data_IF_250072195186
#
_entry.id   IF_250072195186
#
_cell.length_a   1.000
_cell.length_b   1.000
_cell.length_c   1.000
_cell.angle_alpha   90.00
_cell.angle_beta   90.00
_cell.angle_gamma   90.00
#
_symmetry.space_group_name_H-M   'P 1'
#
loop_
_entity.id
_entity.type
_entity.pdbx_description
1 polymer ?
#
# COMPACT_ATOMS: atom_id res chain seq x y z
N UNK A 1 12.06 -15.62 -82.98
CA UNK A 1 12.87 -14.37 -82.42
C UNK A 1 12.48 -13.40 -81.35
N UNK A 2 12.87 -13.40 -79.59
CA UNK A 2 12.91 -12.67 -78.93
C UNK A 2 11.25 -12.99 -78.35
N UNK A 3 11.26 -13.97 -76.99
CA UNK A 3 10.81 -13.91 -76.11
C UNK A 3 10.88 -12.17 -75.32
N UNK A 4 9.86 -11.29 -75.04
CA UNK A 4 10.12 -9.98 -74.08
C UNK A 4 9.09 -10.42 -72.61
N UNK A 5 10.11 -11.00 -71.64
CA UNK A 5 9.43 -10.61 -70.55
C UNK A 5 8.95 -9.39 -69.68
N UNK A 6 7.41 -9.33 -69.51
CA UNK A 6 6.40 -8.26 -68.85
C UNK A 6 7.18 -8.84 -67.39
N UNK A 7 7.67 -7.32 -66.45
CA UNK A 7 7.90 -7.24 -65.62
C UNK A 7 6.57 -6.64 -64.68
N UNK A 8 5.97 -7.49 -64.00
CA UNK A 8 5.01 -6.56 -63.20
C UNK A 8 5.18 -6.62 -62.06
N UNK A 9 5.10 -5.18 -61.83
CA UNK A 9 5.47 -4.19 -60.60
C UNK A 9 4.31 -4.63 -59.29
N UNK A 10 4.28 -5.16 -58.38
CA UNK A 10 3.65 -5.65 -57.30
C UNK A 10 3.66 -4.39 -56.82
N UNK A 11 3.26 -3.72 -56.20
CA UNK A 11 3.15 -2.42 -55.45
C UNK A 11 2.29 -2.88 -54.22
N UNK A 12 3.85 -3.12 -53.16
CA UNK A 12 2.86 -3.77 -51.35
C UNK A 12 2.92 -2.41 -50.87
N UNK A 13 1.56 -1.86 -51.06
CA UNK A 13 1.15 -1.07 -49.70
C UNK A 13 0.67 -1.70 -48.50
N UNK A 14 2.15 -0.83 -48.07
CA UNK A 14 2.30 -1.40 -46.44
C UNK A 14 1.49 -0.12 -45.85
N UNK A 15 -0.24 -0.93 -45.30
CA UNK A 15 -0.59 0.11 -44.09
C UNK A 15 -0.07 -0.28 -43.06
N UNK A 16 0.73 0.67 -42.95
CA UNK A 16 1.11 1.49 -41.21
C UNK A 16 0.12 1.36 -40.54
N UNK A 17 -0.87 0.50 -40.02
CA UNK A 17 -1.80 0.96 -38.56
C UNK A 17 -0.62 1.41 -37.55
N UNK A 18 -0.87 2.34 -36.98
CA UNK A 18 -0.35 3.65 -36.36
C UNK A 18 -1.51 3.22 -34.93
N UNK A 19 -1.49 2.35 -34.19
CA UNK A 19 -1.89 2.34 -32.94
C UNK A 19 -1.83 3.08 -31.99
N UNK A 20 -2.64 4.60 -32.18
CA UNK A 20 -2.41 5.39 -31.70
C UNK A 20 -2.98 4.33 -29.92
N UNK A 21 -1.71 4.32 -29.05
CA UNK A 21 -2.20 3.91 -27.84
C UNK A 21 -2.29 5.53 -27.32
N UNK A 22 -3.61 6.17 -26.62
CA UNK A 22 -3.96 7.16 -26.01
C UNK A 22 -3.42 6.54 -24.54
N UNK A 23 -2.08 7.54 -24.43
CA UNK A 23 -1.64 7.17 -22.85
C UNK A 23 -3.18 7.88 -22.22
N UNK A 24 -3.55 7.79 -21.85
CA UNK A 24 -4.59 8.63 -20.76
C UNK A 24 -4.02 8.47 -19.35
N UNK A 25 -2.97 9.49 -19.22
CA UNK A 25 -2.74 9.87 -18.25
C UNK A 25 -3.87 9.68 -16.98
N UNK A 26 -3.29 8.82 -16.26
CA UNK A 26 -4.30 8.42 -15.03
C UNK A 26 -4.72 10.05 -14.07
N UNK A 27 -5.76 9.57 -13.50
CA UNK A 27 -6.27 10.58 -12.73
C UNK A 27 -5.86 10.47 -11.55
N UNK A 28 -5.51 11.34 -10.80
CA UNK A 28 -5.24 11.31 -9.29
C UNK A 28 -5.67 10.02 -8.17
N UNK A 29 -7.14 10.15 -8.54
CA UNK A 29 -7.99 9.14 -8.19
C UNK A 29 -7.37 7.63 -8.35
N UNK A 30 -7.05 7.36 -9.29
CA UNK A 30 -6.55 5.84 -10.20
C UNK A 30 -5.02 5.47 -9.69
N UNK A 31 -4.45 6.67 -9.07
CA UNK A 31 -2.98 5.96 -8.88
C UNK A 31 -3.16 5.43 -7.09
N UNK A 32 -2.80 4.56 -6.94
CA UNK A 32 -2.52 3.90 -5.60
C UNK A 32 -1.78 4.96 -4.97
N UNK A 33 -2.25 5.28 -3.70
CA UNK A 33 -0.63 5.76 -2.96
C UNK A 33 0.11 4.90 -2.20
N UNK A 34 1.78 5.15 -2.33
CA UNK A 34 2.88 4.79 -2.28
C UNK A 34 3.64 5.88 -1.22
N UNK A 35 3.59 5.47 0.07
CA UNK A 35 3.84 6.76 0.78
C UNK A 35 5.30 6.33 1.91
N UNK A 36 6.55 6.66 1.40
CA UNK A 36 7.61 6.52 2.24
C UNK A 36 7.63 7.72 3.83
N UNK A 37 7.72 6.53 5.04
CA UNK A 37 7.63 7.54 5.66
C UNK A 37 9.57 7.86 6.55
N UNK A 38 9.57 8.78 7.16
CA UNK A 38 11.12 9.42 7.35
C UNK A 38 11.42 9.82 6.28
N UNK A 39 11.04 10.78 5.51
CA UNK A 39 11.88 11.65 4.21
C UNK A 39 12.83 12.25 4.68
N UNK A 40 13.26 13.51 3.92
CA UNK A 40 14.26 13.74 4.30
C UNK A 40 14.27 14.57 5.63
N UNK A 41 15.96 14.90 6.55
CA UNK A 41 16.16 15.64 7.65
C UNK A 41 16.07 17.22 7.15
N UNK A 42 16.06 18.20 8.12
CA UNK A 42 16.13 19.54 8.27
C UNK A 42 17.36 19.96 7.79
N UNK A 43 18.15 18.98 7.99
CA UNK A 43 19.75 19.22 7.27
C UNK A 43 19.87 18.63 5.95
N UNK A 44 19.12 18.09 5.24
CA UNK A 44 19.26 17.66 3.60
C UNK A 44 18.15 17.72 3.04
N UNK A 45 17.05 19.07 3.60
CA UNK A 45 15.52 19.17 2.64
C UNK A 45 16.74 19.97 1.03
N UNK A 46 16.41 19.23 0.11
CA UNK A 46 17.68 19.26 -1.28
C UNK A 46 16.42 18.51 -2.15
N UNK A 47 16.47 19.07 -3.16
CA UNK A 47 15.79 18.39 -4.71
C UNK A 47 16.04 16.92 -4.81
N UNK A 48 17.63 16.61 -4.53
CA UNK A 48 18.26 15.42 -4.98
C UNK A 48 17.07 14.19 -4.18
N UNK A 49 17.12 14.93 -2.66
CA UNK A 49 16.62 14.00 -2.00
C UNK A 49 15.25 13.47 -2.18
N UNK A 50 14.77 14.50 -2.46
CA UNK A 50 12.99 14.03 -3.11
C UNK A 50 13.01 13.36 -4.26
N UNK A 51 14.36 14.01 -5.46
CA UNK A 51 13.90 13.37 -6.62
C UNK A 51 14.05 11.53 -6.14
N UNK A 52 14.67 11.39 -5.50
CA UNK A 52 15.24 9.83 -4.68
C UNK A 52 14.61 9.26 -4.30
N UNK A 53 13.56 10.22 -3.35
CA UNK A 53 12.06 9.20 -2.85
C UNK A 53 11.13 9.04 -4.35
N UNK A 54 10.83 10.02 -5.09
CA UNK A 54 9.83 9.90 -6.22
C UNK A 54 10.63 8.63 -7.61
N UNK A 55 12.03 8.46 -7.52
CA UNK A 55 12.47 7.51 -8.49
C UNK A 55 12.43 6.49 -7.96
N UNK A 56 12.55 6.06 -6.49
CA UNK A 56 11.62 4.78 -6.24
C UNK A 56 10.40 4.54 -5.98
N UNK A 57 9.64 5.28 -6.63
CA UNK A 57 7.90 5.24 -6.90
C UNK A 57 7.22 5.49 -5.79
N UNK A 58 7.84 5.97 -4.98
CA UNK A 58 7.01 6.93 -3.97
C UNK A 58 6.28 8.07 -4.73
N UNK A 59 5.03 8.43 -4.45
CA UNK A 59 3.90 9.53 -4.89
C UNK A 59 3.51 10.32 -3.59
N UNK A 60 4.21 9.86 -2.21
CA UNK A 60 3.56 10.24 -1.21
C UNK A 60 4.74 10.26 -0.42
N UNK A 61 5.19 11.05 1.04
CA UNK A 61 6.37 10.93 1.21
C UNK A 61 5.76 11.73 2.83
N UNK A 62 5.99 11.13 4.05
CA UNK A 62 5.98 12.37 5.29
C UNK A 62 7.07 12.88 5.74
N UNK A 63 7.39 14.14 6.06
CA UNK A 63 8.45 15.04 6.07
C UNK A 63 8.45 14.95 7.86
N UNK A 64 9.31 14.86 8.43
CA UNK A 64 9.24 15.02 10.06
C UNK A 64 10.30 16.51 10.51
N UNK A 65 10.12 17.77 10.03
CA UNK A 65 10.88 19.12 10.21
C UNK A 65 10.06 19.82 11.71
N UNK A 66 8.84 19.49 11.59
CA UNK A 66 8.48 20.32 12.55
C UNK A 66 8.84 22.01 12.53
N UNK A 67 8.98 22.35 11.26
CA UNK A 67 9.51 23.85 11.12
C UNK A 67 9.15 24.10 9.92
N UNK A 68 7.87 25.48 9.95
CA UNK A 68 7.13 25.89 8.81
C UNK A 68 8.18 26.38 8.03
N UNK A 69 8.94 27.03 7.93
CA UNK A 69 10.12 27.66 7.09
C UNK A 69 10.60 26.40 5.68
N UNK A 70 10.88 25.71 6.48
CA UNK A 70 11.57 24.36 5.62
C UNK A 70 10.45 23.61 5.43
N UNK A 71 9.34 23.11 5.61
CA UNK A 71 8.09 22.30 5.61
C UNK A 71 7.80 23.53 3.85
N UNK A 72 7.84 24.71 4.00
CA UNK A 72 7.23 25.76 3.08
C UNK A 72 8.52 25.24 1.91
N UNK A 73 9.78 24.87 2.14
CA UNK A 73 10.82 24.48 1.18
C UNK A 73 10.75 23.47 0.93
N UNK A 74 10.54 22.35 1.61
CA UNK A 74 9.91 21.41 1.35
C UNK A 74 8.89 21.33 0.32
N UNK A 75 7.97 21.72 0.56
CA UNK A 75 6.66 21.73 -0.44
C UNK A 75 6.89 22.55 -1.90
N UNK A 76 7.95 23.63 -2.15
CA UNK A 76 8.10 24.30 -3.24
C UNK A 76 8.93 23.45 -3.92
N UNK A 77 10.16 22.64 -3.49
CA UNK A 77 10.73 21.27 -4.10
C UNK A 77 10.05 20.06 -4.11
N UNK A 78 9.24 19.51 -3.73
CA UNK A 78 7.94 18.74 -3.82
C UNK A 78 7.36 19.35 -4.92
N UNK A 79 6.92 20.02 -5.63
CA UNK A 79 5.36 20.20 -6.71
C UNK A 79 6.92 20.54 -7.85
N UNK A 80 8.31 20.70 -8.00
CA UNK A 80 8.99 20.87 -9.05
C UNK A 80 9.13 19.03 -9.32
N UNK A 81 8.78 17.85 -8.59
CA UNK A 81 9.10 16.84 -8.39
C UNK A 81 8.05 15.90 -8.60
N UNK A 82 7.06 16.39 -8.44
CA UNK A 82 5.73 15.28 -8.43
C UNK A 82 5.58 14.92 -7.21
N UNK A 83 6.30 15.40 -6.02
CA UNK A 83 6.03 14.25 -4.93
C UNK A 83 5.13 15.03 -3.59
N UNK A 84 3.74 14.11 -3.38
CA UNK A 84 2.73 14.98 -2.61
C UNK A 84 3.19 14.34 -0.80
N UNK A 85 3.53 15.79 0.00
CA UNK A 85 3.66 15.54 1.37
C UNK A 85 2.91 15.45 2.59
N UNK A 86 3.19 14.80 3.04
CA UNK A 86 2.56 15.01 4.43
C UNK A 86 3.58 15.36 5.48
N UNK A 87 2.78 16.76 6.43
CA UNK A 87 3.87 17.15 7.58
C UNK A 87 3.65 17.35 8.42
N UNK A 88 4.95 17.21 9.39
CA UNK A 88 5.04 17.66 10.59
C UNK A 88 4.92 19.18 11.15
N UNK A 89 4.04 19.65 12.03
CA UNK A 89 4.94 21.11 12.60
C UNK A 89 4.55 21.32 13.89
N UNK A 90 5.11 22.43 14.49
CA UNK A 90 5.21 22.53 15.73
C UNK A 90 4.56 23.57 16.15
N UNK A 91 3.49 23.95 15.18
CA UNK A 91 1.96 24.91 15.88
C UNK A 91 1.12 22.95 16.50
N UNK A 92 1.32 21.86 15.84
CA UNK A 92 0.05 21.52 15.84
C UNK A 92 1.14 20.41 17.07
N UNK A 93 2.13 20.46 17.18
CA UNK A 93 2.48 19.61 18.22
C UNK A 93 2.45 20.48 19.84
N UNK A 94 2.61 22.03 19.95
CA UNK A 94 2.17 22.90 20.46
C UNK A 94 0.65 22.52 21.05
N UNK A 95 -0.34 22.47 20.23
CA UNK A 95 -1.65 22.38 20.38
C UNK A 95 -1.61 20.75 21.18
N UNK A 96 -1.22 19.80 20.50
CA UNK A 96 -1.36 18.97 21.73
C UNK A 96 -0.71 18.08 22.28
N UNK A 97 0.37 19.30 22.72
CA UNK A 97 1.10 19.05 24.29
C UNK A 97 0.24 20.37 25.36
N UNK A 98 -0.78 20.97 25.15
CA UNK A 98 -1.28 21.68 25.97
C UNK A 98 -0.64 23.21 26.04
N UNK A 99 0.99 23.76 25.19
CA UNK A 99 1.35 24.76 25.50
C UNK A 99 0.24 25.63 24.44
N UNK A 100 -0.17 25.13 23.52
CA UNK A 100 -0.73 26.43 22.92
C UNK A 100 -2.89 25.41 23.34
N UNK A 101 -3.58 26.59 23.65
CA UNK A 101 -4.93 26.32 23.38
C UNK A 101 -5.19 27.08 21.78
N UNK A 102 -4.50 27.83 21.39
CA UNK A 102 -5.34 28.04 20.24
C UNK A 102 -4.77 27.69 19.19
N UNK A 103 -5.99 27.85 18.66
CA UNK A 103 -6.25 27.10 16.81
C UNK A 103 -5.95 28.02 15.57
N UNK A 104 -5.64 29.12 15.83
CA UNK A 104 -5.30 30.50 14.97
C UNK A 104 -3.78 30.23 14.34
N UNK A 105 -2.53 29.66 15.24
CA UNK A 105 -1.13 29.18 14.23
C UNK A 105 -1.59 28.50 12.95
N UNK A 106 -2.87 27.12 13.67
CA UNK A 106 -2.79 26.20 12.87
C UNK A 106 -3.47 26.24 11.57
N UNK A 107 -4.84 27.65 11.56
CA UNK A 107 -5.26 28.15 10.57
C UNK A 107 -4.16 29.10 9.62
N UNK A 108 -3.18 29.84 9.83
CA UNK A 108 -2.49 30.30 9.38
C UNK A 108 -1.42 29.17 8.55
N UNK A 109 -1.07 28.32 9.37
CA UNK A 109 0.06 27.12 8.82
C UNK A 109 -0.62 27.12 7.41
N UNK A 110 -2.24 26.13 8.02
CA UNK A 110 -2.73 25.43 6.63
C UNK A 110 -3.07 26.26 5.38
N UNK A 111 -3.45 27.87 5.56
CA UNK A 111 -3.68 28.62 4.56
C UNK A 111 -1.63 28.59 3.56
N UNK A 112 -1.01 28.36 4.20
CA UNK A 112 -0.13 28.94 4.18
C UNK A 112 0.42 27.75 2.93
N UNK A 113 0.42 26.43 3.82
CA UNK A 113 0.05 25.04 2.78
C UNK A 113 -0.48 24.56 1.78
N UNK A 114 -1.58 25.45 1.95
CA UNK A 114 -2.89 24.83 1.23
C UNK A 114 -2.23 25.40 -0.53
N UNK A 115 -1.62 26.88 -0.41
CA UNK A 115 -0.93 26.99 -1.29
C UNK A 115 -0.29 26.20 -2.30
N UNK A 116 0.05 24.89 -2.09
CA UNK A 116 1.76 24.05 -2.81
C UNK A 116 0.60 23.03 -3.18
N UNK A 117 0.91 22.51 -4.46
CA UNK A 117 0.33 21.47 -4.85
C UNK A 117 0.79 19.99 -4.14
N UNK A 118 1.74 19.95 -3.64
CA UNK A 118 2.46 19.10 -3.16
C UNK A 118 1.81 19.09 -1.58
N UNK A 119 1.14 19.78 -1.28
CA UNK A 119 0.67 20.09 0.30
C UNK A 119 -0.37 18.85 0.11
N UNK A 120 -0.27 17.58 0.79
CA UNK A 120 -1.05 16.32 0.73
C UNK A 120 -1.69 16.44 2.40
N UNK A 121 -1.49 16.88 3.53
CA UNK A 121 -2.31 17.33 4.47
C UNK A 121 -0.87 17.24 5.51
N UNK A 122 -1.24 17.10 7.14
CA UNK A 122 -0.37 16.88 7.93
C UNK A 122 -0.65 15.68 8.75
N UNK A 123 0.30 14.74 9.56
CA UNK A 123 0.33 14.10 10.57
C UNK A 123 0.12 14.30 11.59
N UNK A 124 -1.00 13.76 12.29
CA UNK A 124 -1.19 14.72 13.48
C UNK A 124 -1.15 13.66 14.53
N UNK A 125 -0.80 12.36 14.89
CA UNK A 125 -0.12 11.90 15.75
C UNK A 125 -0.11 10.17 15.66
N UNK A 126 0.67 9.80 16.61
CA UNK A 126 1.46 8.50 16.13
C UNK A 126 0.75 7.51 17.29
N UNK A 127 -0.20 6.65 17.11
CA UNK A 127 -0.60 6.00 17.88
C UNK A 127 -0.62 6.01 19.53
N UNK A 128 -2.28 6.92 19.19
CA UNK A 128 -3.05 7.45 20.36
C UNK A 128 -3.90 6.32 21.00
N UNK A 129 -3.60 6.43 22.53
CA UNK A 129 -4.63 5.55 23.24
C UNK A 129 -6.16 6.26 23.49
N UNK A 130 -6.98 5.66 23.81
CA UNK A 130 -8.71 6.01 23.72
C UNK A 130 -8.50 7.31 24.67
N UNK A 131 -7.50 7.49 25.75
CA UNK A 131 -7.78 8.30 26.38
C UNK A 131 -7.07 9.80 25.40
N UNK A 132 -6.44 9.94 24.67
CA UNK A 132 -5.97 10.81 23.50
C UNK A 132 -6.75 11.43 22.46
N UNK A 133 -8.11 10.00 22.34
CA UNK A 133 -9.11 10.73 21.38
C UNK A 133 -9.78 12.32 21.57
N UNK A 134 -10.35 12.63 22.79
CA UNK A 134 -10.88 13.66 22.78
C UNK A 134 -10.00 15.01 22.42
N UNK A 135 -9.04 15.11 22.53
CA UNK A 135 -7.89 16.33 22.06
C UNK A 135 -7.48 16.20 20.59
N UNK A 136 -7.87 14.69 20.22
CA UNK A 136 -7.26 14.65 18.52
C UNK A 136 -8.48 15.11 17.92
N UNK A 137 -9.98 14.52 18.20
CA UNK A 137 -10.76 14.67 18.03
C UNK A 137 -11.35 16.27 17.67
N UNK A 138 -11.12 17.49 18.77
CA UNK A 138 -11.39 18.63 18.28
C UNK A 138 -10.30 19.38 17.52
N UNK A 139 -8.77 18.69 17.42
CA UNK A 139 -8.22 19.56 16.24
C UNK A 139 -8.62 18.39 14.93
N UNK A 140 -9.65 17.69 14.59
CA UNK A 140 -9.78 16.95 13.49
C UNK A 140 -11.30 17.83 13.18
N UNK A 141 -12.30 17.81 14.17
CA UNK A 141 -13.55 17.99 13.57
C UNK A 141 -13.17 19.85 13.30
N UNK A 142 -12.34 20.91 13.76
CA UNK A 142 -11.35 22.01 13.27
C UNK A 142 -11.03 22.18 12.16
N UNK A 143 -10.32 21.04 11.35
CA UNK A 143 -9.73 20.81 10.54
C UNK A 143 -10.76 20.21 9.26
N UNK A 144 -12.01 19.54 9.49
CA UNK A 144 -13.01 19.29 8.95
C UNK A 144 -14.24 20.11 8.70
N UNK A 145 -14.02 21.52 9.54
CA UNK A 145 -15.30 22.39 9.51
C UNK A 145 -14.18 23.75 8.51
N UNK A 146 -13.39 23.76 9.05
CA UNK A 146 -12.24 25.09 8.58
C UNK A 146 -11.53 24.98 7.46
N UNK A 147 -11.28 23.67 7.44
CA UNK A 147 -10.33 23.27 6.07
C UNK A 147 -10.55 22.26 5.05
N UNK A 148 -11.86 21.88 4.80
CA UNK A 148 -12.03 20.57 4.66
C UNK A 148 -11.70 19.90 3.23
N UNK A 149 -11.00 20.93 2.55
CA UNK A 149 -9.71 20.37 1.57
C UNK A 149 -8.03 19.99 2.10
N UNK A 150 -7.90 20.08 3.31
CA UNK A 150 -6.96 19.82 4.03
C UNK A 150 -7.01 18.65 4.43
N UNK A 151 -5.99 17.50 4.03
CA UNK A 151 -6.30 16.27 4.73
C UNK A 151 -5.04 16.53 5.84
N UNK A 152 -5.42 15.11 6.74
CA UNK A 152 -4.28 15.03 7.59
C UNK A 152 -4.57 13.42 7.83
N UNK A 153 -3.70 12.45 8.45
CA UNK A 153 -3.45 11.03 9.05
C UNK A 153 -3.16 10.91 10.14
N UNK A 154 -3.85 9.63 11.24
CA UNK A 154 -3.46 9.58 12.40
C UNK A 154 -2.60 8.15 12.12
N UNK A 155 -1.91 7.40 13.12
CA UNK A 155 -1.57 6.23 12.69
C UNK A 155 -1.72 5.34 13.90
N UNK A 156 -2.47 4.69 13.73
CA UNK A 156 -3.14 3.29 14.62
C UNK A 156 -2.12 2.75 15.27
N UNK A 157 -2.63 2.28 16.46
CA UNK A 157 -2.02 0.92 16.96
C UNK A 157 -1.92 -0.33 16.61
N UNK A 158 -1.04 -1.52 16.41
CA UNK A 158 -1.34 -2.85 16.15
C UNK A 158 -2.10 -3.28 17.51
N UNK A 159 -2.66 -4.58 16.91
CA UNK A 159 -3.17 -5.62 17.89
C UNK A 159 -2.31 -5.77 18.88
N UNK A 160 -1.04 -6.17 19.01
CA UNK A 160 -0.54 -6.54 20.51
C UNK A 160 -0.05 -5.64 20.96
N UNK A 161 -0.42 -4.21 20.50
CA UNK A 161 -0.04 -3.52 22.22
C UNK A 161 -0.78 -4.11 23.30
N UNK A 162 -0.41 -3.41 24.53
CA UNK A 162 -1.03 -3.63 25.88
C UNK A 162 -2.35 -3.23 25.94
N UNK A 163 -3.28 -3.67 26.49
CA UNK A 163 -4.42 -2.70 26.74
C UNK A 163 -4.46 -1.41 27.53
N UNK A 164 -3.45 -1.41 28.30
CA UNK A 164 -3.14 -0.51 29.06
C UNK A 164 -2.36 0.70 28.02
N UNK A 165 -2.64 0.64 27.02
CA UNK A 165 -1.67 1.33 25.89
C UNK A 165 -2.89 2.30 24.80
N UNK A 166 -3.34 0.74 24.80
CA UNK A 166 -4.61 1.12 23.82
C UNK A 166 -6.12 1.48 24.38
N UNK A 167 -6.12 1.75 26.14
CA UNK A 167 -7.55 2.08 27.22
C UNK A 167 -8.55 1.23 26.53
N UNK A 168 -8.47 -0.48 26.05
CA UNK A 168 -9.03 -1.30 26.05
C UNK A 168 -8.40 -2.55 25.75
N UNK A 169 -9.22 -3.66 25.87
CA UNK A 169 -8.85 -5.12 26.00
C UNK A 169 -9.28 -5.73 24.91
N UNK A 170 -9.91 -5.05 24.12
CA UNK A 170 -10.87 -5.11 22.67
C UNK A 170 -10.21 -4.12 21.35
N UNK A 171 -9.19 -5.24 20.54
CA UNK A 171 -8.86 -4.34 19.57
C UNK A 171 -9.58 -3.62 18.38
N UNK A 172 -10.74 -5.11 17.89
CA UNK A 172 -11.89 -4.28 17.21
C UNK A 172 -13.01 -2.72 17.48
N UNK A 173 -12.83 -2.80 18.97
CA UNK A 173 -13.31 -1.52 19.44
C UNK A 173 -12.57 -0.06 19.85
N UNK A 174 -11.05 -0.55 19.54
CA UNK A 174 -10.37 0.51 19.15
C UNK A 174 -10.45 0.85 17.83
N UNK A 175 -10.42 0.21 17.05
CA UNK A 175 -10.87 0.59 15.57
C UNK A 175 -11.80 1.27 15.25
N UNK A 176 -12.51 0.33 15.97
CA UNK A 176 -13.69 1.19 15.46
C UNK A 176 -14.11 2.63 16.40
N UNK A 177 -13.95 2.85 17.41
CA UNK A 177 -13.35 4.18 17.73
C UNK A 177 -12.93 4.94 17.29
N UNK A 178 -11.78 4.65 16.89
CA UNK A 178 -10.44 5.05 16.03
C UNK A 178 -11.14 6.01 14.65
N UNK A 179 -11.89 5.40 13.81
CA UNK A 179 -12.83 5.57 12.84
C UNK A 179 -13.83 6.71 13.05
N UNK A 180 -14.47 6.36 14.49
CA UNK A 180 -15.88 6.73 14.59
C UNK A 180 -15.61 8.61 14.83
N UNK A 181 -14.66 8.44 15.76
CA UNK A 181 -13.84 9.47 16.64
C UNK A 181 -12.91 10.28 15.60
N UNK A 182 -11.49 9.96 15.38
CA UNK A 182 -11.28 10.46 14.55
C UNK A 182 -11.38 10.94 13.09
N UNK A 183 -12.36 10.32 12.51
CA UNK A 183 -12.79 10.55 11.05
C UNK A 183 -11.48 10.04 9.73
N UNK A 184 -10.61 9.74 9.92
CA UNK A 184 -9.41 9.57 9.52
C UNK A 184 -9.75 9.23 7.85
N UNK A 185 -9.29 9.52 6.83
CA UNK A 185 -9.65 10.05 5.38
C UNK A 185 -9.15 8.29 4.80
N UNK A 186 -8.27 7.91 5.54
CA UNK A 186 -7.49 6.38 5.21
C UNK A 186 -6.86 5.82 6.98
N UNK A 187 -7.19 4.58 6.88
CA UNK A 187 -6.44 4.17 8.43
C UNK A 187 -5.21 4.07 8.07
N UNK A 188 -4.17 4.88 8.75
CA UNK A 188 -2.97 4.22 8.79
C UNK A 188 -2.67 3.44 10.47
N UNK A 189 -1.94 2.40 9.98
CA UNK A 189 -1.79 1.43 11.47
C UNK A 189 0.00 1.05 11.13
N UNK A 190 0.15 0.92 12.48
CA UNK A 190 1.91 0.30 12.06
C UNK A 190 1.82 -1.23 12.55
N UNK A 191 2.12 -2.13 11.99
CA UNK A 191 2.38 -3.60 12.08
C UNK A 191 3.63 -4.08 12.07
N UNK A 192 4.85 -4.32 12.50
CA UNK A 192 6.14 -4.79 12.49
C UNK A 192 5.47 -6.86 12.39
N UNK A 193 5.36 -6.87 10.85
CA UNK A 193 4.85 -8.36 10.39
C UNK A 193 5.99 -9.31 10.53
N UNK A 194 7.28 -8.89 10.46
CA UNK A 194 8.22 -10.06 10.12
C UNK A 194 9.43 -9.81 11.81
N UNK A 195 9.54 -10.84 12.18
CA UNK A 195 10.26 -10.87 13.71
C UNK A 195 11.41 -12.14 13.81
N UNK A 196 12.41 -12.21 13.10
CA UNK A 196 13.20 -12.71 12.88
C UNK A 196 13.36 -13.54 11.46
N UNK A 197 13.17 -15.04 12.04
CA UNK A 197 12.34 -15.49 10.36
C UNK A 197 10.92 -15.77 10.34
N UNK A 198 10.25 -15.20 10.93
CA UNK A 198 8.75 -15.84 10.65
C UNK A 198 7.84 -14.41 10.60
N UNK A 199 6.92 -14.99 10.48
CA UNK A 199 5.48 -13.78 10.45
C UNK A 199 5.27 -14.04 11.52
N UNK A 200 4.69 -12.85 12.53
CA UNK A 200 4.22 -12.89 13.72
C UNK A 200 2.90 -13.28 13.67
N UNK A 201 2.19 -14.38 14.19
CA UNK A 201 1.23 -14.55 14.71
C UNK A 201 -0.39 -14.16 14.44
N UNK A 202 -0.13 -12.70 15.07
CA UNK A 202 -0.94 -11.70 15.00
C UNK A 202 -1.24 -10.70 13.52
N UNK A 203 -0.41 -10.80 12.57
CA UNK A 203 -0.35 -10.21 11.08
C UNK A 203 -1.75 -10.38 10.80
N UNK A 204 -2.31 -11.63 10.55
CA UNK A 204 -3.70 -11.61 9.43
C UNK A 204 -4.22 -11.72 10.51
N UNK A 205 -4.65 -11.51 11.81
CA UNK A 205 -5.73 -11.19 12.68
C UNK A 205 -5.70 -9.72 12.60
N UNK A 206 -4.71 -8.98 12.81
CA UNK A 206 -4.70 -7.46 12.60
C UNK A 206 -5.29 -6.87 11.09
N UNK A 207 -4.77 -7.77 9.75
CA UNK A 207 -5.67 -7.13 8.94
C UNK A 207 -6.84 -7.65 8.81
N UNK A 208 -7.45 -8.82 9.12
CA UNK A 208 -8.90 -9.27 9.15
C UNK A 208 -9.79 -8.40 9.85
N UNK A 209 -9.31 -7.77 11.05
CA UNK A 209 -10.06 -6.81 12.20
C UNK A 209 -9.91 -5.15 11.35
N UNK A 210 -8.45 -5.27 10.65
CA UNK A 210 -8.64 -3.55 9.96
C UNK A 210 -9.67 -4.15 8.38
N UNK A 211 -9.75 -4.74 7.74
CA UNK A 211 -10.25 -4.84 6.92
C UNK A 211 -11.83 -4.75 7.42
N UNK A 212 -12.21 -5.80 8.35
CA UNK A 212 -13.74 -5.65 9.13
C UNK A 212 -14.44 -4.02 9.11
N UNK A 213 -13.73 -3.01 9.56
CA UNK A 213 -13.96 -2.03 10.17
C UNK A 213 -13.61 -1.12 8.65
N UNK A 214 -13.10 -1.03 7.57
CA UNK A 214 -12.82 -0.47 6.30
C UNK A 214 -13.75 -0.85 5.62
N UNK A 215 -14.47 -1.79 5.62
CA UNK A 215 -15.95 -2.05 5.04
C UNK A 215 -17.19 -1.54 5.72
N UNK A 216 -17.00 -1.81 6.91
CA UNK A 216 -18.34 -1.58 8.11
C UNK A 216 -18.23 0.11 7.25
N UNK A 217 -17.29 0.71 7.89
CA UNK A 217 -17.06 2.64 8.24
C UNK A 217 -16.88 2.80 6.82
N UNK A 218 -17.14 2.13 5.46
CA UNK A 218 -16.52 2.54 4.29
C UNK A 218 -15.15 3.56 4.67
N UNK A 219 -14.52 3.62 5.56
CA UNK A 219 -13.23 3.90 5.44
C UNK A 219 -11.80 3.36 4.92
N UNK A 220 -10.78 3.40 3.60
CA UNK A 220 -10.02 2.48 3.00
C UNK A 220 -8.45 2.42 4.04
N UNK A 221 -7.88 1.51 4.06
CA UNK A 221 -6.74 1.20 5.16
C UNK A 221 -5.64 1.56 3.83
N UNK A 222 -4.71 1.53 4.54
CA UNK A 222 -3.31 1.72 3.83
C UNK A 222 -2.23 0.48 4.23
N UNK A 223 -2.01 -0.77 3.52
CA UNK A 223 -0.74 -1.64 3.97
C UNK A 223 0.73 -1.52 4.60
N UNK A 224 0.72 -1.64 5.70
CA UNK A 224 2.21 -1.36 6.05
C UNK A 224 3.55 -2.48 6.20
N UNK A 225 4.55 -1.73 5.60
CA UNK A 225 5.81 -2.46 5.57
C UNK A 225 7.13 -1.94 6.24
N UNK A 226 7.23 -2.55 7.43
CA UNK A 226 8.64 -2.62 8.29
C UNK A 226 9.97 -2.84 6.77
N UNK A 227 10.94 -1.65 7.04
CA UNK A 227 12.25 -1.55 5.78
C UNK A 227 13.02 -0.93 6.65
N UNK A 228 13.29 -1.53 7.84
CA UNK A 228 14.95 -0.97 8.82
C UNK A 228 15.07 -2.24 9.56
N UNK A 229 16.01 -2.74 9.66
CA UNK A 229 16.56 -3.87 10.81
C UNK A 229 16.18 -3.09 11.83
N UNK A 230 15.60 -3.87 13.24
CA UNK A 230 16.26 -2.98 14.63
C UNK A 230 15.99 -4.49 15.47
N UNK A 231 16.42 -4.79 16.50
CA UNK A 231 16.16 -5.40 17.51
C UNK A 231 16.13 -7.06 16.84
N UNK A 232 14.93 -7.24 17.36
CA UNK A 232 14.81 -9.05 16.20
C UNK A 232 13.81 -8.44 14.88
N UNK A 233 14.23 -7.63 14.54
CA UNK A 233 13.76 -7.49 12.71
C UNK A 233 14.58 -7.84 12.11
N UNK A 234 14.74 -8.85 11.08
CA UNK A 234 15.75 -8.57 10.63
C UNK A 234 16.45 -7.50 9.24
N UNK A 235 17.42 -8.01 8.72
CA UNK A 235 17.47 -6.80 7.44
C UNK A 235 16.63 -6.96 6.51
N UNK A 236 16.52 -6.02 5.74
CA UNK A 236 15.24 -5.58 4.56
C UNK A 236 15.96 -6.84 3.60
N UNK A 237 14.95 -7.45 3.11
CA UNK A 237 14.89 -8.52 2.37
C UNK A 237 13.62 -8.48 1.63
N UNK A 238 14.32 -9.04 -0.32
CA UNK A 238 12.93 -8.30 -1.24
C UNK A 238 11.83 -9.26 -0.35
N UNK A 239 11.49 -10.17 -0.62
CA UNK A 239 10.12 -11.10 0.00
C UNK A 239 9.81 -11.35 1.43
N UNK A 240 10.28 -10.31 2.23
CA UNK A 240 9.67 -9.93 3.80
C UNK A 240 9.15 -8.63 3.21
N UNK A 241 9.57 -7.68 2.35
CA UNK A 241 8.50 -6.50 2.08
C UNK A 241 7.34 -6.97 1.44
N UNK A 242 7.26 -7.97 -0.14
CA UNK A 242 6.14 -8.79 -0.79
C UNK A 242 5.36 -9.34 0.48
N UNK A 243 5.75 -9.95 1.23
CA UNK A 243 4.61 -10.32 1.82
C UNK A 243 3.37 -9.17 2.75
N UNK A 244 4.44 -8.78 3.46
CA UNK A 244 3.78 -7.36 4.14
C UNK A 244 2.92 -6.85 3.43
N UNK A 245 2.85 -6.66 2.12
CA UNK A 245 2.38 -5.90 1.01
C UNK A 245 1.73 -6.56 0.42
N UNK A 246 1.58 -7.12 -0.08
CA UNK A 246 0.93 -8.46 -1.13
C UNK A 246 -0.41 -8.59 -0.04
N UNK A 247 0.04 -9.28 0.97
CA UNK A 247 -0.84 -9.47 2.09
C UNK A 247 -1.85 -8.57 1.98
N UNK A 248 -1.54 -7.29 2.75
CA UNK A 248 -2.23 -5.72 2.99
C UNK A 248 -3.33 -5.92 1.58
N UNK A 249 -2.87 -5.53 0.25
CA UNK A 249 -3.67 -5.78 -0.46
C UNK A 249 -4.75 -6.42 -1.10
N UNK A 250 -4.26 -8.52 -0.58
CA UNK A 250 -5.18 -9.23 -0.82
C UNK A 250 -6.22 -8.98 0.53
N UNK A 251 -6.27 -8.29 1.16
CA UNK A 251 -6.82 -7.91 2.49
C UNK A 251 -7.86 -6.93 1.79
N UNK A 252 -7.53 -6.48 0.93
CA UNK A 252 -8.44 -4.71 0.31
C UNK A 252 -7.80 -3.35 0.47
N UNK A 253 -6.25 -3.65 1.06
CA UNK A 253 -5.49 -1.78 1.53
C UNK A 253 -5.47 -1.20 0.03
N UNK A 254 -6.27 -0.13 -0.12
CA UNK A 254 -5.93 0.54 -0.96
C UNK A 254 -4.79 1.83 -0.70
N UNK A 255 -3.93 1.78 -0.12
CA UNK A 255 -2.64 2.41 -0.48
C UNK A 255 -1.42 1.55 -0.20
N UNK A 256 -0.24 2.20 0.29
CA UNK A 256 0.81 1.28 0.92
C UNK A 256 1.71 2.71 1.78
N UNK A 257 2.35 2.08 2.73
CA UNK A 257 3.10 3.11 3.34
C UNK A 257 4.42 2.16 4.31
N UNK A 258 5.92 3.08 3.96
CA UNK A 258 6.92 2.26 4.02
C UNK A 258 7.36 3.06 5.20
N UNK A 259 7.87 1.99 6.42
CA UNK A 259 8.97 2.39 7.35
C UNK A 259 9.98 1.60 7.29
N UNK A 260 11.79 2.54 6.86
CA UNK A 260 11.71 4.07 6.89
C UNK A 260 12.75 4.04 5.57
N UNK A 261 12.11 5.06 4.81
CA UNK A 261 13.41 5.27 3.77
C UNK A 261 14.50 5.68 4.33
N UNK A 262 14.38 6.46 5.21
CA UNK A 262 16.01 6.20 6.20
C UNK A 262 15.86 6.13 7.51
N UNK A 263 16.95 5.27 8.35
CA UNK A 263 16.95 5.12 9.54
C UNK A 263 16.43 5.87 10.27
N UNK A 264 15.54 5.76 11.28
CA UNK A 264 15.31 6.95 12.10
C UNK A 264 16.24 6.99 13.31
N UNK A 265 16.06 8.40 13.98
CA UNK A 265 17.02 9.18 14.50
C UNK A 265 16.45 9.60 15.81
N UNK A 266 15.33 8.61 16.62
CA UNK A 266 14.76 8.76 17.34
C UNK A 266 15.31 8.30 18.83
N UNK A 267 16.31 7.66 18.79
CA UNK A 267 17.35 7.35 19.37
C UNK A 267 16.16 5.52 20.04
N UNK A 268 15.23 5.04 20.07
CA UNK A 268 14.21 4.09 20.24
C UNK A 268 14.68 3.18 20.14
N UNK A 269 16.30 2.38 19.17
CA UNK A 269 16.14 1.45 19.04
C UNK A 269 18.28 2.03 18.31
N UNK A 270 18.62 0.86 18.61
CA UNK A 270 19.44 0.87 17.61
C UNK A 270 19.06 0.05 15.92
N UNK A 271 18.90 1.34 14.69
CA UNK A 271 18.40 1.10 14.37
C UNK A 271 19.99 0.80 12.74
N UNK A 272 19.80 -0.49 12.03
CA UNK A 272 20.58 -0.83 11.59
C UNK A 272 19.86 0.19 10.20
N UNK A 273 20.62 -0.06 8.83
CA UNK A 273 20.17 0.41 7.60
C UNK A 273 18.95 0.03 7.33
N UNK A 274 18.24 1.32 6.51
CA UNK A 274 17.00 0.89 5.67
C UNK A 274 17.23 1.40 4.63
N UNK A 275 16.45 1.79 4.17
CA UNK A 275 16.42 2.15 2.04
C UNK A 275 18.10 3.05 1.93
N UNK A 276 18.23 3.96 2.56
CA UNK A 276 19.37 4.31 2.87
C UNK A 276 19.98 3.96 3.91
N UNK A 277 21.21 3.75 3.79
CA UNK A 277 22.28 3.60 5.04
C UNK A 277 22.43 4.75 5.81
N UNK A 278 23.07 4.86 6.93
CA UNK A 278 23.37 6.15 8.03
C UNK A 278 24.05 7.34 7.60
N UNK A 279 24.87 6.96 6.35
CA UNK A 279 25.50 8.03 5.10
C UNK A 279 24.80 8.36 4.47
N UNK A 280 23.69 7.79 4.72
CA UNK A 280 22.41 8.07 3.03
C UNK A 280 22.74 8.10 1.82
N UNK A 281 23.81 6.60 1.55
CA UNK A 281 23.97 5.84 0.43
C UNK A 281 22.97 5.10 0.11
N UNK A 282 22.14 4.47 -1.07
CA UNK A 282 21.24 3.71 -1.18
C UNK A 282 21.69 2.32 -0.99
N UNK A 283 20.77 1.21 -0.35
CA UNK A 283 21.10 0.37 0.11
C UNK A 283 20.49 -0.71 -1.59
N UNK A 284 20.60 -2.05 -0.89
CA UNK A 284 19.87 -3.41 -1.98
C UNK A 284 18.39 -2.85 -1.67
N UNK A 285 17.92 -2.70 -0.36
CA UNK A 285 16.42 -2.21 -0.29
C UNK A 285 15.92 -1.17 -0.96
N UNK A 286 16.54 -0.07 -1.19
CA UNK A 286 16.20 0.60 -2.77
C UNK A 286 15.92 0.14 -3.52
N UNK A 287 16.68 -0.89 -4.47
CA UNK A 287 16.67 -1.16 -5.53
C UNK A 287 15.65 -2.31 -5.56
N UNK A 288 14.97 -2.91 -4.60
CA UNK A 288 13.87 -3.75 -3.91
C UNK A 288 12.65 -3.61 -3.89
N UNK A 289 12.56 -2.03 -3.63
CA UNK A 289 11.30 -1.49 -3.43
C UNK A 289 11.33 -0.26 -4.34
N UNK A 290 12.07 -0.32 -5.06
CA UNK A 290 11.72 0.52 -6.12
C UNK A 290 10.95 -0.53 -7.52
N UNK A 291 11.61 -2.08 -7.34
CA UNK A 291 11.29 -2.91 -8.01
C UNK A 291 9.55 -2.81 -7.59
N UNK A 292 9.34 -3.28 -6.58
CA UNK A 292 8.03 -3.43 -5.75
C UNK A 292 7.35 -2.47 -5.92
N UNK A 293 7.50 -1.32 -5.98
CA UNK A 293 6.58 -0.38 -6.33
C UNK A 293 6.11 0.12 -7.65
N UNK A 294 7.10 -0.49 -8.44
CA UNK A 294 6.22 -0.24 -9.86
C UNK A 294 5.62 -1.52 -10.64
N UNK A 295 5.46 -2.39 -9.65
CA UNK A 295 4.45 -3.76 -9.49
C UNK A 295 3.49 -2.88 -8.95
N UNK A 296 3.50 -2.76 -7.94
CA UNK A 296 2.31 -2.24 -7.45
C UNK A 296 1.43 -0.87 -8.03
N UNK A 297 2.34 0.01 -8.59
CA UNK A 297 1.88 1.02 -9.25
C UNK A 297 0.95 0.89 -10.39
N UNK A 298 1.47 -0.86 -11.52
CA UNK A 298 1.09 -1.18 -12.46
C UNK A 298 -0.34 -2.40 -12.11
N UNK A 299 -0.46 -2.33 -11.14
CA UNK A 299 -1.50 -2.97 -10.54
C UNK A 299 -2.93 -2.10 -9.86
N UNK A 300 -2.40 -0.67 -9.60
CA UNK A 300 -2.97 0.51 -9.24
C UNK A 300 -4.18 0.66 -10.06
N UNK A 301 -4.80 0.98 -11.65
CA UNK A 301 -5.78 1.42 -12.02
C UNK A 301 -6.62 0.58 -11.36
N UNK A 302 -6.52 -0.61 -11.48
CA UNK A 302 -7.67 -1.67 -11.25
C UNK A 302 -7.43 -1.96 -9.48
N UNK A 303 -6.89 -2.07 -9.12
CA UNK A 303 -7.21 -1.80 -7.71
C UNK A 303 -7.51 -1.21 -6.50
N UNK A 304 -7.79 -0.07 -7.10
CA UNK A 304 -7.95 1.34 -6.82
C UNK A 304 -9.95 1.15 -6.59
N UNK A 305 -10.48 -0.02 -7.45
CA UNK A 305 -11.69 -0.16 -7.71
C UNK A 305 -12.61 -1.61 -7.37
N UNK A 306 -11.74 -2.12 -6.86
CA UNK A 306 -12.02 -3.65 -6.33
C UNK A 306 -12.45 -3.25 -4.72
N UNK A 307 -13.72 -3.95 -4.51
CA UNK A 307 -14.30 -4.07 -2.96
C UNK A 307 -13.98 -5.26 -2.84
N UNK A 308 -13.10 -5.26 -1.50
CA UNK A 308 -12.91 -7.20 -1.06
C UNK A 308 -14.23 -7.47 -0.66
N UNK A 309 -14.41 -8.67 -1.20
CA UNK A 309 -15.83 -9.47 -0.70
C UNK A 309 -15.38 -11.12 0.45
N UNK A 310 -14.17 -11.51 0.48
CA UNK A 310 -13.54 -12.32 1.71
C UNK A 310 -12.17 -12.76 1.40
N UNK A 311 -11.51 -13.40 2.55
CA UNK A 311 -10.12 -13.58 1.94
C UNK A 311 -10.06 -14.94 2.99
N UNK A 312 -9.36 -15.96 2.17
CA UNK A 312 -9.16 -17.44 2.61
C UNK A 312 -7.63 -17.86 2.47
N UNK A 313 -7.52 -19.02 3.26
CA UNK A 313 -6.68 -19.54 2.92
C UNK A 313 -6.25 -20.76 3.11
N UNK A 314 -4.71 -21.44 1.94
CA UNK A 314 -4.84 -22.86 1.93
C UNK A 314 -4.31 -23.30 3.65
N UNK A 315 -4.54 -24.47 3.91
CA UNK A 315 -3.68 -24.98 4.80
C UNK A 315 -2.32 -24.91 4.78
N UNK A 316 -1.56 -25.32 6.32
CA UNK A 316 -2.61 -24.75 7.33
C UNK A 316 -3.01 -23.11 7.20
N UNK A 317 -4.44 -22.95 7.85
CA UNK A 317 -4.68 -21.70 8.10
C UNK A 317 -4.03 -20.90 9.32
N UNK A 318 -3.61 -19.62 9.07
CA UNK A 318 -2.89 -18.83 10.41
C UNK A 318 -3.62 -18.42 11.23
N UNK A 319 -3.48 -17.95 12.07
CA UNK A 319 -4.34 -17.12 13.44
C UNK A 319 -4.97 -16.22 12.68
N UNK A 320 -5.93 -15.69 12.79
CA UNK A 320 -7.01 -14.60 12.15
C UNK A 320 -7.61 -14.88 10.74
N UNK A 321 -6.54 -16.51 10.04
CA UNK A 321 -7.34 -16.91 8.89
C UNK A 321 -8.56 -17.40 9.25
N UNK A 322 -9.48 -17.57 7.79
CA UNK A 322 -10.25 -18.33 7.50
C UNK A 322 -10.10 -19.47 6.35
N UNK A 323 -10.56 -20.49 6.58
CA UNK A 323 -10.38 -21.70 5.53
C UNK A 323 -11.49 -21.38 4.55
N UNK A 324 -10.84 -21.96 3.21
CA UNK A 324 -12.06 -22.04 2.21
C UNK A 324 -12.83 -22.62 2.59
N UNK A 325 -14.31 -22.28 2.06
CA UNK A 325 -15.73 -23.35 2.74
C UNK A 325 -16.40 -23.01 1.25
N UNK A 326 -17.31 -23.55 0.77
CA UNK A 326 -18.25 -24.22 -0.60
C UNK A 326 -19.03 -22.98 -0.77
N UNK A 327 -18.75 -23.15 -2.03
CA UNK A 327 -19.81 -21.97 -2.69
C UNK A 327 -18.50 -20.86 -3.50
N UNK A 328 -17.19 -20.94 -3.07
CA UNK A 328 -16.59 -20.19 -3.80
C UNK A 328 -15.78 -20.24 -4.99
N UNK A 329 -15.87 -19.89 -5.65
CA UNK A 329 -15.47 -19.82 -6.79
C UNK A 329 -13.37 -20.70 -7.01
N UNK A 330 -12.92 -20.87 -6.04
CA UNK A 330 -11.96 -22.11 -5.87
C UNK A 330 -12.61 -22.78 -4.59
N UNK A 331 -12.00 -24.30 -4.69
CA UNK A 331 -13.05 -25.26 -4.07
C UNK A 331 -11.46 -25.76 -3.52
N UNK A 332 -10.35 -25.60 -3.58
CA UNK A 332 -9.12 -25.98 -2.82
C UNK A 332 -7.75 -25.58 -3.33
N UNK A 333 -6.67 -24.91 -2.75
CA UNK A 333 -5.99 -24.99 -2.85
C UNK A 333 -4.59 -26.18 -2.62
N UNK A 334 -3.83 -26.82 -3.37
CA UNK A 334 -3.45 -27.97 -3.27
C UNK A 334 -1.47 -27.37 -3.16
N UNK A 335 -1.36 -26.71 -2.02
CA UNK A 335 0.15 -26.11 -1.32
C UNK A 335 -0.17 -24.73 -0.40
N UNK A 336 0.57 -25.11 0.62
CA UNK A 336 0.49 -24.76 1.90
C UNK A 336 0.76 -22.90 1.73
N UNK A 337 0.46 -22.07 2.83
CA UNK A 337 0.95 -20.71 2.80
C UNK A 337 0.74 -20.15 1.51
N UNK A 338 -0.64 -20.21 1.05
CA UNK A 338 -1.41 -19.18 -0.04
C UNK A 338 -2.54 -18.53 0.58
N UNK A 339 -2.56 -17.20 0.58
CA UNK A 339 -3.83 -16.32 0.61
C UNK A 339 -4.16 -16.27 -0.34
N UNK A 340 -5.78 -15.99 -0.78
CA UNK A 340 -6.38 -15.89 -1.67
C UNK A 340 -7.77 -14.21 -1.16
N UNK A 341 -7.65 -13.58 -1.78
CA UNK A 341 -8.52 -12.18 -1.21
C UNK A 341 -9.62 -12.27 -2.58
N UNK A 342 -10.45 -12.32 -2.56
CA UNK A 342 -11.39 -11.85 -3.57
C UNK A 342 -11.86 -10.34 -3.52
N UNK A 343 -12.60 -10.13 -4.62
CA UNK A 343 -12.71 -9.02 -4.62
C UNK A 343 -14.23 -8.71 -6.19
N UNK A 344 -14.81 -7.90 -6.00
CA UNK A 344 -15.21 -6.95 -7.13
C UNK A 344 -15.36 -6.03 -7.54
N UNK A 345 -14.98 -5.74 -8.61
CA UNK A 345 -15.29 -4.19 -9.08
C UNK A 345 -16.61 -3.61 -9.25
N UNK A 346 -16.75 -2.38 -9.70
CA UNK A 346 -18.15 -1.87 -9.68
C UNK A 346 -19.40 -2.03 -10.89
N UNK A 347 -18.77 -3.11 -11.56
CA UNK A 347 -19.91 -3.55 -12.58
C UNK A 347 -19.83 -5.43 -12.00
N UNK A 348 -19.61 -5.52 -10.92
CA UNK A 348 -19.93 -6.89 -10.48
C UNK A 348 -18.88 -7.62 -10.84
N UNK A 349 -17.82 -7.53 -11.69
CA UNK A 349 -16.62 -8.46 -12.19
C UNK A 349 -15.76 -8.69 -10.83
N UNK A 350 -16.01 -9.94 -10.96
CA UNK A 350 -14.93 -10.85 -9.84
C UNK A 350 -13.50 -10.62 -10.12
N UNK A 351 -12.95 -10.34 -8.99
CA UNK A 351 -11.45 -10.87 -8.97
C UNK A 351 -11.07 -11.88 -7.56
N UNK A 352 -9.38 -12.29 -7.74
CA UNK A 352 -8.74 -12.74 -7.07
C UNK A 352 -7.16 -12.32 -6.52
N UNK A 353 -6.66 -12.35 -6.12
CA UNK A 353 -5.28 -11.93 -5.16
C UNK A 353 -4.56 -13.22 -4.46
N UNK A 354 -4.12 -13.88 -5.58
CA UNK A 354 -3.20 -14.88 -5.06
C UNK A 354 -2.11 -14.48 -4.25
N UNK A 355 -1.55 -14.74 -3.14
CA UNK A 355 -0.29 -14.55 -2.09
C UNK A 355 0.26 -15.41 -1.57
N UNK A 356 1.34 -15.61 -2.18
CA UNK A 356 2.45 -16.82 -1.20
C UNK A 356 2.92 -16.07 -0.25
N UNK A 357 2.51 -16.18 1.02
CA UNK A 357 3.21 -15.78 2.39
C UNK A 357 3.93 -16.80 2.88
N UNK A 358 4.41 -17.33 1.96
CA UNK A 358 6.11 -18.01 2.69
C UNK A 358 6.88 -16.99 2.19
N UNK A 359 7.94 -16.34 2.79
CA UNK A 359 9.32 -15.55 2.15
C UNK A 359 10.73 -16.41 1.60
N UNK A 360 10.53 -17.38 2.21
CA UNK A 360 11.72 -18.10 2.45
C UNK A 360 11.49 -19.36 0.70
N UNK A 361 10.76 -19.49 0.18
CA UNK A 361 10.83 -19.98 -0.87
C UNK A 361 9.41 -19.42 -1.82
N UNK A 362 9.68 -19.40 -3.40
CA UNK A 362 8.71 -19.79 -4.61
C UNK A 362 8.25 -21.31 -4.18
N UNK A 363 6.86 -21.10 -4.79
CA UNK A 363 6.05 -22.40 -4.85
C UNK A 363 5.29 -22.12 -6.12
N UNK A 364 4.88 -24.14 -6.89
CA UNK A 364 3.75 -24.23 -7.81
C UNK A 364 2.67 -24.38 -6.89
N UNK A 365 1.54 -23.43 -7.10
CA UNK A 365 0.65 -23.94 -6.18
C UNK A 365 -0.78 -24.85 -7.26
N UNK A 366 -1.08 -25.90 -6.91
CA UNK A 366 -1.85 -26.55 -8.09
C UNK A 366 -3.27 -25.77 -7.31
N UNK A 367 -4.33 -25.38 -8.18
CA UNK A 367 -5.42 -24.44 -7.75
C UNK A 367 -6.81 -25.26 -8.45
N UNK A 368 -7.66 -25.28 -7.39
CA UNK A 368 -8.81 -26.26 -7.65
C UNK A 368 -9.96 -25.75 -7.94
N UNK A 369 -10.49 -24.93 -9.33
CA UNK A 369 -11.62 -24.53 -9.59
C UNK A 369 -12.72 -24.65 -9.67
N UNK A 370 -14.13 -23.88 -9.27
CA UNK A 370 -15.53 -24.34 -9.31
C UNK A 370 -15.84 -24.29 -10.41
N UNK A 371 -16.92 -25.29 -11.17
CA UNK A 371 -17.29 -25.65 -12.64
C UNK A 371 -17.75 -24.08 -13.63
N UNK A 372 -18.22 -23.12 -12.51
CA UNK A 372 -19.30 -22.03 -12.71
C UNK A 372 -17.98 -21.12 -13.30
N UNK A 373 -16.36 -21.67 -12.92
CA UNK A 373 -15.73 -20.68 -13.64
C UNK A 373 -14.96 -21.01 -14.97
N UNK A 374 -15.29 -20.18 -15.70
CA UNK A 374 -14.74 -20.17 -17.79
C UNK A 374 -13.33 -20.17 -17.78
N UNK A 375 -12.73 -18.99 -17.15
CA UNK A 375 -11.24 -18.57 -17.16
C UNK A 375 -10.53 -17.61 -16.63
N UNK A 376 -9.47 -17.22 -16.26
CA UNK A 376 -8.99 -16.62 -15.19
C UNK A 376 -7.86 -15.52 -16.47
N UNK A 377 -7.73 -14.69 -16.17
CA UNK A 377 -7.04 -13.71 -16.97
C UNK A 377 -6.34 -13.03 -15.82
N UNK A 378 -4.91 -12.89 -15.68
CA UNK A 378 -4.12 -12.19 -15.19
C UNK A 378 -4.12 -10.63 -15.43
N UNK A 379 -4.08 -10.08 -14.11
CA UNK A 379 -3.80 -8.46 -14.11
C UNK A 379 -2.49 -8.45 -14.42
N UNK A 380 -2.00 -8.09 -15.11
CA UNK A 380 -0.38 -7.89 -15.23
C UNK A 380 0.35 -6.80 -14.72
N UNK A 381 0.72 -7.25 -13.84
CA UNK A 381 2.16 -5.83 -12.80
C UNK A 381 3.25 -5.80 -13.67
N UNK A 382 3.87 -6.23 -14.64
CA UNK A 382 5.10 -5.99 -15.36
C UNK A 382 5.25 -5.93 -16.89
N UNK A 383 6.17 -6.33 -17.43
CA UNK A 383 5.76 -6.11 -19.22
C UNK A 383 5.90 -7.17 -20.00
N UNK A 384 5.47 -8.67 -18.97
CA UNK A 384 5.14 -9.81 -19.26
C UNK A 384 3.59 -10.06 -19.90
N UNK A 385 3.54 -10.70 -20.92
CA UNK A 385 1.91 -10.81 -21.37
C UNK A 385 0.87 -11.64 -20.50
N UNK A 386 -0.01 -11.63 -19.95
CA UNK A 386 -0.96 -11.95 -18.94
C UNK A 386 -0.85 -13.46 -19.05
N UNK A 387 -0.71 -14.41 -18.10
CA UNK A 387 -0.89 -15.53 -17.89
C UNK A 387 -2.95 -15.84 -18.22
N UNK A 388 -3.00 -16.40 -18.71
CA UNK A 388 -5.14 -16.64 -19.33
C UNK A 388 -4.81 -18.20 -19.19
N UNK A 389 -5.41 -18.60 -18.63
CA UNK A 389 -5.55 -19.89 -18.04
C UNK A 389 -7.33 -19.86 -18.70
N UNK A 390 -7.89 -21.13 -19.47
CA UNK A 390 -8.79 -21.84 -20.18
C UNK A 390 -8.52 -23.16 -19.88
N UNK A 391 -9.99 -23.90 -19.71
CA UNK A 391 -10.25 -25.25 -19.61
C UNK A 391 -10.70 -25.73 -20.37
N UNK A 392 -10.67 -26.99 -21.41
CA UNK A 392 -11.12 -27.69 -22.62
C UNK A 392 -12.37 -28.32 -21.54
N UNK A 393 -12.00 -28.85 -20.63
CA UNK A 393 -12.79 -29.68 -19.94
C UNK A 393 -13.27 -29.60 -18.49
N UNK A 394 -14.97 -28.83 -18.58
CA UNK A 394 -16.02 -28.61 -17.84
C UNK A 394 -15.94 -29.39 -16.77
N UNK A 395 -15.58 -30.39 -15.98
CA UNK A 395 -15.82 -30.50 -14.94
C UNK A 395 -14.68 -30.73 -14.33
N UNK A 396 -13.03 -30.72 -15.17
CA UNK A 396 -11.80 -30.66 -14.06
C UNK A 396 -11.33 -29.02 -14.25
N UNK A 397 -11.02 -28.32 -13.75
CA UNK A 397 -10.71 -27.04 -13.92
C UNK A 397 -9.39 -26.70 -12.20
N UNK A 398 -8.46 -26.96 -13.26
CA UNK A 398 -7.18 -27.29 -12.30
C UNK A 398 -6.39 -26.29 -12.89
N UNK A 399 -5.48 -25.30 -11.96
CA UNK A 399 -4.33 -24.50 -12.68
C UNK A 399 -3.58 -24.73 -11.57
N UNK A 400 -2.14 -24.80 -12.12
CA UNK A 400 -0.63 -24.35 -11.86
C UNK A 400 -0.09 -23.40 -11.75
N UNK A 401 -0.20 -22.32 -10.78
CA UNK A 401 0.39 -21.34 -10.64
C UNK A 401 1.59 -21.02 -9.91
N UNK A 402 2.66 -20.52 -10.53
CA UNK A 402 3.63 -20.18 -10.00
C UNK A 402 4.27 -18.95 -9.49
N UNK A 403 4.92 -18.89 -7.73
CA UNK A 403 5.04 -17.75 -7.46
C UNK A 403 6.47 -17.82 -6.77
N UNK A 404 7.22 -16.45 -6.69
CA UNK A 404 8.17 -16.01 -5.82
C UNK A 404 7.79 -16.05 -4.24
N UNK A 405 9.39 -16.06 -3.64
CA UNK A 405 8.83 -16.02 -2.45
C UNK A 405 8.50 -14.30 -2.19
N UNK A 406 7.35 -14.63 -1.13
CA UNK A 406 6.27 -13.49 -0.84
C UNK A 406 5.76 -12.59 -2.10
N UNK A 407 5.54 -13.69 -2.73
CA UNK A 407 4.85 -12.73 -4.45
C UNK A 407 3.13 -12.86 -4.08
N UNK A 408 2.23 -12.08 -5.03
CA UNK A 408 1.33 -11.79 -5.02
C UNK A 408 0.86 -11.71 -6.69
N UNK A 409 0.13 -12.38 -7.04
CA UNK A 409 -0.70 -12.05 -8.66
C UNK A 409 -2.05 -11.86 -8.51
N UNK A 410 -2.38 -11.15 -9.44
CA UNK A 410 -4.23 -10.47 -8.94
C UNK A 410 -4.63 -11.07 -10.74
N UNK A 411 -6.19 -11.87 -10.47
CA UNK A 411 -6.62 -12.61 -11.46
C UNK A 411 -7.98 -12.10 -11.82
N UNK A 412 -8.40 -11.88 -12.89
CA UNK A 412 -9.89 -11.64 -13.17
C UNK A 412 -10.24 -12.81 -13.32
N UNK A 413 -11.71 -13.34 -12.35
CA UNK A 413 -12.49 -14.88 -13.04
C UNK A 413 -13.75 -14.60 -13.52
N UNK A 414 -13.30 -15.31 -15.00
CA UNK A 414 -15.04 -15.32 -15.70
C UNK A 414 -15.56 -16.53 -15.39
N UNK A 415 -16.97 -15.93 -15.05
CA UNK A 415 -17.69 -17.06 -14.83
C UNK A 415 -18.93 -17.28 -15.98
#
# INVERSE_FOLDING_TARGET
MKKAHHLSCIRYLVYTFLLFFSCKTETPEQQIPIMAWYGPSADSVNRNDLLSIRAAGFNRCLIDLKKSELNTRALLIADSVGLALFLTDQAVERYKSGQDSTLYLIDSLVTVYNSYQSNWGCFLYNKPGLADFPSISTLVDYFNSKHPSHHYFIHANPEYVSAATLDTTIYADYLALFVDKLKPRFMSYEHYAIVKETVRPEFFSNLAQIRQVSLDYNVPFWAYALVVSFNSHPEVQHSHVRVQLYAGLAYGARGIQYYSFRPPTDNLYEYGDAMLSHEGDPTKAYSFIRMINAEIQKLGPTLMRLRSTGVFFSEPVPPGGVAFKPGLPIIKINAPSILAGFFVDESNQKYVMFVNTDFSYGKRARIHFSEHVKSLVEVPKNYMPPLIIQWDDELYKDADILFKAGDGRLFRIVE
#
